data_IF_832830137784
#
_entry.id   IF_832830137784
#
_cell.length_a   1.000
_cell.length_b   1.000
_cell.length_c   1.000
_cell.angle_alpha   90.00
_cell.angle_beta   90.00
_cell.angle_gamma   90.00
#
_symmetry.space_group_name_H-M   'P 1'
#
loop_
_entity.id
_entity.type
_entity.pdbx_description
1 polymer ?
#
# COMPACT_ATOMS: atom_id res chain seq x y z
N UNK A 1 -40.28 -65.68 -31.23
CA UNK A 1 -38.99 -64.78 -31.43
C UNK A 1 -38.21 -65.18 -30.30
N UNK A 2 -36.90 -65.84 -30.35
CA UNK A 2 -35.79 -66.12 -29.30
C UNK A 2 -35.86 -64.84 -28.24
N UNK A 3 -36.23 -64.23 -27.07
CA UNK A 3 -35.54 -63.39 -26.14
C UNK A 3 -34.16 -63.09 -26.23
N UNK A 4 -33.12 -63.73 -26.35
CA UNK A 4 -31.95 -64.10 -26.39
C UNK A 4 -31.61 -63.20 -27.72
N UNK A 5 -32.09 -63.18 -28.73
CA UNK A 5 -31.98 -62.93 -30.38
C UNK A 5 -32.50 -61.75 -30.29
N UNK A 6 -33.74 -61.27 -29.43
CA UNK A 6 -34.42 -59.95 -29.59
C UNK A 6 -32.90 -58.99 -28.97
N UNK A 7 -32.70 -59.56 -27.29
CA UNK A 7 -32.07 -58.60 -26.61
C UNK A 7 -30.16 -58.48 -27.59
N UNK A 8 -30.12 -59.54 -28.03
CA UNK A 8 -28.93 -59.59 -29.21
C UNK A 8 -29.13 -58.63 -29.81
N UNK A 9 -29.82 -58.80 -30.96
CA UNK A 9 -30.56 -57.17 -32.04
C UNK A 9 -30.38 -56.07 -31.17
N UNK A 10 -31.22 -55.74 -30.12
CA UNK A 10 -31.16 -54.14 -29.53
C UNK A 10 -29.90 -54.02 -29.03
N UNK A 11 -29.02 -55.08 -28.47
CA UNK A 11 -27.70 -54.91 -28.31
C UNK A 11 -26.82 -54.22 -29.66
N UNK A 12 -26.80 -55.11 -30.45
CA UNK A 12 -26.05 -54.70 -31.49
C UNK A 12 -26.26 -53.51 -32.18
N UNK A 13 -27.68 -52.70 -32.45
CA UNK A 13 -28.35 -51.59 -33.16
C UNK A 13 -28.16 -50.30 -31.85
N UNK A 14 -27.94 -50.86 -30.30
CA UNK A 14 -27.52 -49.75 -29.97
C UNK A 14 -25.72 -49.53 -29.99
N UNK A 15 -25.62 -50.06 -29.91
CA UNK A 15 -23.52 -50.49 -30.38
C UNK A 15 -23.40 -49.81 -31.51
N UNK A 16 -23.65 -49.96 -32.35
CA UNK A 16 -23.45 -49.72 -33.87
C UNK A 16 -24.04 -47.96 -33.89
N UNK A 17 -25.24 -47.56 -32.95
CA UNK A 17 -25.77 -46.46 -32.96
C UNK A 17 -24.55 -45.59 -32.44
N UNK A 18 -24.20 -46.21 -30.91
CA UNK A 18 -22.76 -45.24 -30.37
C UNK A 18 -21.45 -45.01 -30.76
N UNK A 19 -21.56 -45.64 -31.70
CA UNK A 19 -20.07 -45.87 -32.76
C UNK A 19 -20.04 -44.42 -33.79
N UNK A 20 -21.36 -44.53 -34.13
CA UNK A 20 -21.69 -43.73 -35.12
C UNK A 20 -21.33 -41.96 -34.56
N UNK A 21 -22.18 -42.29 -33.40
CA UNK A 21 -22.31 -41.00 -32.71
C UNK A 21 -20.81 -40.59 -32.57
N UNK A 22 -19.72 -41.38 -32.21
CA UNK A 22 -17.86 -41.09 -31.76
C UNK A 22 -17.41 -40.83 -33.50
N UNK A 23 -18.12 -41.55 -34.30
CA UNK A 23 -17.56 -41.11 -35.64
C UNK A 23 -17.42 -39.80 -36.35
N UNK A 24 -18.96 -39.43 -35.89
CA UNK A 24 -19.67 -37.98 -36.64
C UNK A 24 -19.20 -36.91 -35.14
N UNK A 25 -18.58 -37.32 -34.27
CA UNK A 25 -18.59 -35.83 -33.36
C UNK A 25 -17.29 -35.66 -33.66
N UNK A 26 -16.30 -36.67 -33.93
CA UNK A 26 -14.88 -35.84 -34.07
C UNK A 26 -14.68 -35.12 -35.50
N UNK A 27 -15.41 -34.71 -36.14
CA UNK A 27 -15.29 -34.31 -37.41
C UNK A 27 -16.29 -32.93 -37.77
N UNK A 28 -16.60 -32.74 -36.56
CA UNK A 28 -18.19 -31.24 -36.44
C UNK A 28 -17.51 -30.43 -35.19
N UNK A 29 -16.41 -29.10 -34.74
CA UNK A 29 -16.46 -28.74 -34.48
C UNK A 29 -16.35 -27.51 -35.38
N UNK A 30 -17.74 -27.38 -36.02
CA UNK A 30 -18.14 -25.62 -36.56
C UNK A 30 -18.52 -25.44 -35.27
N UNK A 31 -17.61 -24.10 -35.63
CA UNK A 31 -17.59 -22.98 -34.40
C UNK A 31 -19.03 -22.05 -34.70
N UNK A 32 -19.64 -22.84 -33.89
CA UNK A 32 -20.92 -21.89 -33.23
C UNK A 32 -20.64 -20.78 -32.71
N UNK A 33 -20.75 -19.94 -33.15
CA UNK A 33 -20.91 -18.37 -32.61
C UNK A 33 -22.30 -18.67 -31.56
N UNK A 34 -21.76 -18.87 -30.36
CA UNK A 34 -22.80 -18.85 -29.39
C UNK A 34 -22.94 -16.79 -29.35
N UNK A 35 -23.99 -16.74 -29.73
CA UNK A 35 -24.16 -14.89 -29.09
C UNK A 35 -25.08 -14.98 -28.55
N UNK A 36 -24.56 -15.43 -27.08
CA UNK A 36 -24.98 -15.35 -25.81
C UNK A 36 -23.84 -13.88 -25.80
N UNK A 37 -24.57 -12.93 -25.09
CA UNK A 37 -23.89 -11.25 -24.74
C UNK A 37 -23.22 -12.12 -23.62
N UNK A 38 -22.35 -12.94 -23.04
CA UNK A 38 -21.44 -13.40 -22.30
C UNK A 38 -20.67 -11.66 -22.29
N UNK A 39 -20.54 -11.25 -20.88
CA UNK A 39 -20.17 -10.50 -20.46
C UNK A 39 -18.97 -10.99 -19.93
N UNK A 40 -18.25 -10.92 -20.72
CA UNK A 40 -16.73 -11.12 -20.45
C UNK A 40 -16.20 -10.00 -19.90
N UNK A 41 -16.31 -10.48 -17.99
CA UNK A 41 -15.09 -10.19 -17.09
C UNK A 41 -14.18 -10.52 -17.62
N UNK A 42 -12.94 -9.80 -18.56
CA UNK A 42 -11.78 -10.27 -19.02
C UNK A 42 -11.11 -10.03 -17.60
N UNK A 43 -9.66 -10.92 -17.25
CA UNK A 43 -9.71 -10.80 -16.04
C UNK A 43 -8.73 -9.23 -16.35
N UNK A 44 -9.27 -8.07 -15.44
CA UNK A 44 -8.21 -7.31 -15.22
C UNK A 44 -6.76 -7.06 -15.05
N UNK A 45 -6.08 -8.64 -15.21
CA UNK A 45 -4.78 -8.74 -15.38
C UNK A 45 -4.44 -9.28 -16.69
N UNK A 46 -5.34 -8.72 -17.56
CA UNK A 46 -5.04 -9.99 -18.97
C UNK A 46 -4.15 -10.25 -19.61
N UNK A 47 -3.12 -9.03 -19.34
CA UNK A 47 -1.23 -8.80 -19.45
C UNK A 47 -0.45 -9.70 -18.34
N UNK A 48 -0.70 -10.81 -19.21
CA UNK A 48 0.02 -12.52 -18.53
C UNK A 48 2.07 -12.05 -18.19
N UNK A 49 2.42 -12.33 -17.39
CA UNK A 49 3.83 -12.18 -17.52
C UNK A 49 5.00 -12.42 -18.60
N UNK A 50 5.58 -11.17 -19.39
CA UNK A 50 6.03 -11.64 -20.39
C UNK A 50 6.06 -10.12 -21.29
N UNK A 51 5.67 -9.12 -21.02
CA UNK A 51 5.47 -7.82 -21.22
C UNK A 51 6.61 -6.93 -20.48
N UNK A 52 7.29 -5.63 -20.91
CA UNK A 52 8.26 -5.12 -20.30
C UNK A 52 7.04 -4.07 -19.52
N UNK A 53 7.07 -3.88 -18.09
CA UNK A 53 6.55 -3.15 -17.56
C UNK A 53 7.40 -1.43 -17.43
N UNK A 54 8.38 -1.40 -18.38
CA UNK A 54 8.93 0.29 -18.56
C UNK A 54 8.44 0.24 -19.95
N UNK A 55 7.76 -0.61 -20.50
CA UNK A 55 7.48 0.22 -22.07
C UNK A 55 6.00 0.25 -22.14
N UNK A 56 5.41 1.36 -22.19
CA UNK A 56 3.76 1.94 -21.96
C UNK A 56 3.16 1.12 -22.79
N UNK A 57 3.82 1.08 -24.44
CA UNK A 57 3.30 0.55 -25.32
C UNK A 57 2.76 -1.32 -25.38
N UNK A 58 3.57 -1.85 -24.38
CA UNK A 58 3.18 -2.71 -24.02
C UNK A 58 1.98 -3.00 -22.98
N UNK A 59 1.62 -2.39 -22.37
CA UNK A 59 0.51 -2.22 -21.87
C UNK A 59 -1.10 -1.48 -22.62
N UNK A 60 -1.54 -2.82 -22.76
CA UNK A 60 -3.27 -2.75 -23.69
C UNK A 60 -4.05 -2.48 -22.69
N UNK A 61 -4.24 -2.20 -21.56
CA UNK A 61 -5.71 -1.97 -20.72
C UNK A 61 -4.67 -0.18 -20.25
N UNK A 62 -3.62 0.39 -20.68
CA UNK A 62 -3.45 1.72 -20.64
C UNK A 62 -5.15 2.35 -21.09
N UNK A 63 -5.46 3.38 -20.59
CA UNK A 63 -5.99 4.66 -20.93
C UNK A 63 -5.85 6.15 -21.90
N UNK A 64 -6.65 6.43 -22.74
CA UNK A 64 -5.40 7.39 -23.46
C UNK A 64 -5.48 8.58 -22.96
N UNK A 65 -6.48 8.51 -21.92
CA UNK A 65 -6.13 9.68 -20.91
C UNK A 65 -4.93 9.80 -19.76
N UNK A 66 -4.33 8.77 -20.03
CA UNK A 66 -2.75 9.11 -18.85
C UNK A 66 -1.61 8.97 -19.90
N UNK A 67 -0.97 10.19 -19.88
CA UNK A 67 0.64 10.36 -20.63
C UNK A 67 1.56 10.37 -20.06
N UNK A 68 2.63 9.65 -20.42
CA UNK A 68 3.88 9.85 -19.72
C UNK A 68 4.81 10.94 -20.09
N UNK A 69 4.63 12.17 -19.18
CA UNK A 69 5.41 13.26 -19.88
C UNK A 69 6.50 13.37 -19.72
N UNK A 70 7.13 13.40 -18.64
CA UNK A 70 8.33 13.29 -17.64
C UNK A 70 8.45 12.52 -16.92
N UNK A 71 9.95 11.60 -16.58
CA UNK A 71 9.91 11.00 -15.59
C UNK A 71 11.66 11.52 -14.81
N UNK A 72 11.28 12.00 -13.68
CA UNK A 72 12.44 12.34 -12.02
C UNK A 72 12.95 10.92 -12.30
N UNK A 73 14.38 10.76 -12.28
CA UNK A 73 14.55 9.36 -11.92
C UNK A 73 15.42 10.13 -10.21
N UNK A 74 14.67 9.08 -9.03
CA UNK A 74 15.27 8.91 -7.80
C UNK A 74 16.82 8.46 -7.87
N UNK A 75 17.39 9.18 -6.80
CA UNK A 75 18.92 8.81 -6.75
C UNK A 75 19.33 7.21 -6.20
N UNK A 76 18.10 6.74 -5.50
CA UNK A 76 18.26 5.23 -5.24
C UNK A 76 16.53 4.86 -5.27
N UNK A 77 16.32 4.37 -6.98
CA UNK A 77 15.21 3.89 -7.07
C UNK A 77 14.81 2.77 -5.57
N UNK A 78 13.34 2.21 -5.53
CA UNK A 78 13.03 0.87 -5.07
C UNK A 78 12.20 1.30 -4.59
N UNK A 79 11.23 2.14 -4.16
CA UNK A 79 9.78 2.39 -3.37
C UNK A 79 9.53 3.30 -4.47
N UNK A 80 7.86 2.54 -3.99
CA UNK A 80 6.60 3.10 -5.38
C UNK A 80 5.42 3.85 -3.93
N UNK A 81 5.75 4.70 -3.04
CA UNK A 81 4.97 5.42 -2.35
C UNK A 81 4.90 7.10 -2.81
N UNK A 82 4.44 7.59 -3.04
CA UNK A 82 3.59 9.25 -3.62
C UNK A 82 2.47 10.10 -2.51
N UNK A 83 3.14 10.67 -1.96
CA UNK A 83 2.21 12.25 -1.31
C UNK A 83 1.84 13.37 -2.41
N UNK A 84 0.92 13.77 -2.76
CA UNK A 84 0.80 14.58 -4.22
C UNK A 84 -0.16 15.40 -2.84
N UNK A 85 0.05 16.79 -2.84
CA UNK A 85 -0.57 18.24 -1.55
C UNK A 85 -0.17 19.46 -2.51
N UNK A 86 -1.25 20.32 -2.47
CA UNK A 86 -0.97 21.84 -2.53
C UNK A 86 -0.39 22.45 -1.36
N UNK A 87 0.50 22.95 -1.67
CA UNK A 87 1.52 24.02 -0.72
C UNK A 87 1.00 25.15 -0.47
N UNK A 88 0.80 25.40 1.11
CA UNK A 88 0.21 27.25 1.10
C UNK A 88 1.13 28.26 0.26
N UNK A 89 1.96 28.45 -0.45
CA UNK A 89 3.16 28.93 -1.57
C UNK A 89 2.29 29.44 -2.31
N UNK A 90 1.32 28.10 -2.92
CA UNK A 90 0.62 27.88 -4.00
C UNK A 90 0.70 26.97 -4.99
N UNK A 91 1.81 26.39 -5.16
CA UNK A 91 2.28 24.96 -6.11
C UNK A 91 1.63 23.87 -5.36
N UNK A 92 1.73 22.98 -6.14
CA UNK A 92 1.96 21.30 -5.95
C UNK A 92 2.98 20.77 -5.80
N UNK A 93 3.40 20.02 -5.30
CA UNK A 93 4.34 19.48 -4.51
C UNK A 93 3.98 17.95 -4.75
N UNK A 94 4.89 16.92 -5.30
CA UNK A 94 4.66 14.96 -5.29
C UNK A 94 5.90 15.44 -3.68
N UNK A 95 5.27 14.16 -2.89
CA UNK A 95 6.67 13.65 -1.91
C UNK A 95 7.06 12.68 -2.65
N UNK A 96 8.24 12.17 -3.17
CA UNK A 96 8.08 10.54 -3.68
C UNK A 96 8.97 9.61 -2.53
N UNK A 97 9.11 8.35 -2.39
CA UNK A 97 9.79 7.79 -1.61
C UNK A 97 10.12 6.40 -2.32
N UNK A 98 11.88 6.83 -2.48
CA UNK A 98 12.88 6.54 -2.91
C UNK A 98 13.60 5.45 -1.70
N UNK A 99 14.54 4.49 -2.46
CA UNK A 99 15.25 3.52 -1.83
C UNK A 99 15.38 3.83 -0.29
N UNK A 100 16.49 4.84 -0.05
CA UNK A 100 16.78 5.59 0.79
C UNK A 100 16.94 7.62 1.03
N UNK A 101 15.82 7.68 0.09
CA UNK A 101 15.72 9.34 0.22
C UNK A 101 13.71 9.87 0.08
N UNK A 102 13.72 10.57 0.16
CA UNK A 102 12.47 11.27 -0.26
C UNK A 102 12.90 12.31 -1.36
N UNK A 103 12.42 12.52 -2.83
CA UNK A 103 12.37 13.59 -3.18
C UNK A 103 11.14 14.47 -3.20
N UNK A 104 10.96 15.48 -3.59
CA UNK A 104 10.34 16.81 -3.28
C UNK A 104 10.12 16.95 -4.72
N UNK A 105 8.79 17.25 -5.70
CA UNK A 105 9.29 17.63 -6.91
C UNK A 105 7.96 18.74 -7.01
N UNK A 106 7.96 19.68 -7.74
CA UNK A 106 7.48 20.55 -8.22
C UNK A 106 6.49 20.58 -9.50
N UNK A 107 4.96 19.69 -9.00
CA UNK A 107 4.59 19.33 -10.31
C UNK A 107 3.58 20.63 -10.62
N UNK A 108 3.52 21.69 -10.26
CA UNK A 108 2.52 22.97 -10.42
C UNK A 108 2.62 22.93 -11.96
N UNK A 109 3.27 22.88 -12.89
CA UNK A 109 3.29 22.42 -14.03
C UNK A 109 3.26 21.35 -14.27
N UNK A 110 2.68 20.37 -15.04
CA UNK A 110 2.70 18.72 -14.89
C UNK A 110 3.35 18.51 -16.16
N UNK A 111 3.61 19.44 -17.13
CA UNK A 111 4.64 19.20 -18.60
C UNK A 111 6.19 19.23 -18.19
N UNK A 112 6.33 19.99 -16.70
CA UNK A 112 7.49 20.41 -16.37
C UNK A 112 7.81 20.26 -15.25
N UNK A 113 7.82 18.86 -14.45
CA UNK A 113 8.28 18.65 -13.35
C UNK A 113 9.25 18.86 -12.53
N UNK A 114 9.48 19.68 -11.49
CA UNK A 114 11.46 19.81 -11.10
C UNK A 114 11.25 19.27 -9.72
N UNK A 115 12.30 18.52 -9.55
CA UNK A 115 12.83 18.41 -8.13
C UNK A 115 13.54 19.24 -7.57
N UNK A 116 12.71 20.09 -6.48
CA UNK A 116 13.15 21.10 -5.74
C UNK A 116 14.09 20.65 -4.27
N UNK A 117 13.73 19.53 -3.74
CA UNK A 117 14.66 19.19 -2.72
C UNK A 117 14.38 17.22 -2.71
N UNK A 118 15.38 17.37 -1.53
CA UNK A 118 15.65 15.47 -1.32
C UNK A 118 15.88 15.65 0.30
N UNK A 119 15.22 14.61 0.99
CA UNK A 119 15.77 14.41 2.25
C UNK A 119 16.34 13.11 1.73
N UNK A 120 17.45 12.76 2.80
CA UNK A 120 18.44 11.40 2.40
C UNK A 120 18.93 10.76 3.74
N UNK A 121 18.68 9.80 4.44
CA UNK A 121 19.24 8.71 4.95
C UNK A 121 19.71 7.90 4.73
N UNK A 122 20.77 7.42 4.65
CA UNK A 122 21.75 6.53 4.13
C UNK A 122 21.84 5.08 4.97
N UNK A 123 21.33 5.32 6.41
CA UNK A 123 20.79 4.41 7.36
C UNK A 123 19.18 3.32 7.47
N UNK A 124 18.56 4.14 6.16
CA UNK A 124 17.16 3.89 6.34
C UNK A 124 16.24 3.86 5.06
N UNK A 125 15.36 2.62 4.54
CA UNK A 125 14.57 2.70 3.74
C UNK A 125 13.53 3.29 3.53
N UNK A 126 13.20 3.88 3.12
CA UNK A 126 11.91 4.76 3.03
C UNK A 126 10.20 4.38 2.40
N UNK A 127 9.75 3.31 3.33
CA UNK A 127 8.64 2.69 2.76
C UNK A 127 7.53 3.61 2.48
N UNK A 128 7.02 4.17 3.25
CA UNK A 128 5.84 5.07 3.04
C UNK A 128 6.15 6.79 3.74
N UNK A 129 4.99 7.45 2.57
CA UNK A 129 5.31 8.72 2.64
C UNK A 129 4.14 9.31 2.59
N UNK A 130 3.74 10.00 3.94
CA UNK A 130 2.15 10.89 3.78
C UNK A 130 2.96 12.55 4.25
N UNK A 131 1.89 13.65 3.09
CA UNK A 131 2.31 14.91 3.77
C UNK A 131 1.00 15.46 4.87
N UNK A 132 1.01 16.25 5.68
CA UNK A 132 0.73 17.38 6.18
C UNK A 132 0.95 18.68 6.22
N UNK A 133 -0.28 19.44 6.60
CA UNK A 133 -0.02 21.10 6.53
C UNK A 133 -0.75 21.12 8.22
N UNK A 134 0.20 22.69 8.78
CA UNK A 134 -0.43 22.62 10.48
C UNK A 134 -0.10 23.82 10.62
N UNK A 135 -0.84 24.90 10.50
CA UNK A 135 -0.75 26.15 10.94
C UNK A 135 0.44 27.46 10.06
N UNK A 136 0.15 26.66 8.41
CA UNK A 136 1.49 27.18 7.65
C UNK A 136 2.50 26.62 7.56
N UNK A 137 2.97 25.92 8.63
CA UNK A 137 4.45 24.83 8.14
C UNK A 137 3.99 22.92 7.56
N UNK A 138 4.46 22.81 7.30
CA UNK A 138 4.60 21.96 6.28
C UNK A 138 5.51 20.25 7.08
N UNK A 139 4.95 19.36 6.98
CA UNK A 139 5.48 18.19 7.34
C UNK A 139 4.86 16.99 6.23
N UNK A 140 6.13 16.03 6.19
CA UNK A 140 6.35 14.76 5.78
C UNK A 140 6.67 13.65 6.84
N UNK A 141 5.77 13.07 6.96
CA UNK A 141 5.40 11.66 7.97
C UNK A 141 6.67 10.22 6.96
N UNK A 142 7.37 10.01 7.38
CA UNK A 142 8.20 8.60 6.75
C UNK A 142 7.98 7.73 7.67
N UNK A 143 7.46 6.53 6.57
CA UNK A 143 7.63 4.91 7.25
C UNK A 143 9.18 4.64 7.24
N UNK A 144 9.93 4.39 7.83
CA UNK A 144 11.29 4.02 7.19
C UNK A 144 11.46 2.53 8.14
N UNK A 145 12.62 1.61 7.25
CA UNK A 145 12.86 0.92 7.87
C UNK A 145 14.95 0.42 8.48
N UNK A 146 15.32 0.42 9.39
CA UNK A 146 16.72 0.52 9.30
C UNK A 146 17.41 -0.54 7.81
N UNK A 147 18.49 -0.38 7.04
CA UNK A 147 18.77 -1.12 6.41
C UNK A 147 20.32 -1.28 6.89
N UNK A 148 20.00 -2.90 6.93
CA UNK A 148 21.58 -3.86 7.19
C UNK A 148 21.91 -3.88 6.11
N UNK A 149 23.24 -3.78 6.01
CA UNK A 149 24.02 -4.11 4.40
C UNK A 149 24.12 -5.24 4.30
N UNK A 150 23.47 -5.95 4.26
CA UNK A 150 22.89 -7.52 4.08
C UNK A 150 21.74 -7.93 3.82
N UNK A 151 20.78 -6.74 3.96
CA UNK A 151 19.61 -7.48 3.91
C UNK A 151 18.44 -6.17 3.33
N UNK A 152 17.75 -7.14 2.34
CA UNK A 152 16.83 -5.77 1.67
C UNK A 152 15.38 -6.10 1.97
N UNK A 153 14.71 -6.92 3.14
CA UNK A 153 13.86 -7.00 3.13
C UNK A 153 13.49 -7.19 4.60
N UNK A 154 12.17 -6.46 5.00
CA UNK A 154 12.37 -6.34 6.82
C UNK A 154 11.91 -7.82 7.13
N UNK A 155 12.70 -8.20 8.16
CA UNK A 155 11.99 -9.55 9.10
C UNK A 155 10.79 -8.89 9.86
N UNK A 156 9.52 -8.88 8.69
CA UNK A 156 8.17 -8.23 9.09
C UNK A 156 7.91 -9.62 10.24
N UNK A 157 7.58 -9.56 11.58
CA UNK A 157 7.59 -10.45 12.23
C UNK A 157 8.42 -10.96 13.70
N UNK A 158 9.63 -10.90 12.90
CA UNK A 158 10.98 -11.42 13.86
C UNK A 158 11.30 -10.14 14.65
N UNK A 159 11.34 -10.38 16.02
CA UNK A 159 11.60 -9.52 17.30
C UNK A 159 12.85 -9.61 17.66
N UNK A 160 13.78 -9.90 16.30
CA UNK A 160 15.70 -10.02 16.63
C UNK A 160 16.32 -8.47 16.55
N UNK A 161 15.31 -7.72 16.39
CA UNK A 161 15.34 -6.06 16.51
C UNK A 161 14.29 -5.11 16.81
N UNK A 162 14.00 -4.15 18.05
CA UNK A 162 12.97 -3.51 18.02
C UNK A 162 12.95 -1.84 17.29
N UNK A 163 13.89 -1.75 16.08
CA UNK A 163 14.27 -0.54 15.88
C UNK A 163 13.77 -0.86 14.00
N UNK A 164 13.64 -2.08 13.61
CA UNK A 164 13.08 -2.46 12.28
C UNK A 164 12.25 -1.66 11.04
N UNK A 165 11.38 -1.35 12.26
CA UNK A 165 11.00 0.18 11.59
C UNK A 165 10.36 1.23 12.69
N UNK A 166 10.41 2.43 12.10
CA UNK A 166 10.33 3.82 12.79
C UNK A 166 9.53 4.87 11.62
N UNK A 167 9.16 5.44 12.73
CA UNK A 167 8.36 7.00 11.97
C UNK A 167 9.08 7.94 11.94
N UNK A 168 9.56 8.68 11.05
CA UNK A 168 10.32 9.58 11.17
C UNK A 168 9.42 10.91 10.70
N UNK A 169 9.79 12.29 11.50
CA UNK A 169 9.26 13.47 11.05
C UNK A 169 9.82 14.36 10.42
N UNK A 170 9.37 15.05 9.11
CA UNK A 170 10.07 16.23 8.11
C UNK A 170 9.87 17.18 8.54
N UNK A 171 10.08 18.33 8.58
CA UNK A 171 9.68 19.72 8.39
C UNK A 171 10.48 19.58 7.07
N UNK A 172 9.18 20.12 6.35
CA UNK A 172 9.49 20.48 4.45
C UNK A 172 8.99 21.58 4.11
N UNK A 173 8.84 22.75 4.99
CA UNK A 173 8.33 24.04 4.76
C UNK A 173 9.18 24.73 4.20
N UNK A 174 10.48 24.86 4.41
CA UNK A 174 11.26 24.93 2.65
C UNK A 174 11.37 23.74 2.38
N UNK A 175 11.29 23.37 1.06
CA UNK A 175 11.22 22.53 0.30
C UNK A 175 12.94 22.56 -0.30
N UNK A 176 13.56 23.35 -0.19
CA UNK A 176 14.81 23.28 -0.70
C UNK A 176 15.84 22.63 0.48
N UNK A 177 15.30 22.49 1.69
CA UNK A 177 16.14 22.23 2.90
C UNK A 177 14.99 21.58 3.52
N UNK A 178 14.89 20.61 3.29
CA UNK A 178 14.11 19.47 4.72
C UNK A 178 15.10 19.09 5.83
N UNK A 179 14.22 19.38 7.02
CA UNK A 179 14.78 19.25 8.24
C UNK A 179 14.22 17.45 8.73
N UNK A 180 14.95 17.37 9.23
CA UNK A 180 14.76 16.39 10.31
C UNK A 180 14.01 16.69 11.80
N UNK A 181 13.00 16.51 12.41
CA UNK A 181 12.03 17.15 13.61
C UNK A 181 12.69 16.07 14.76
N UNK A 182 12.39 14.27 14.15
CA UNK A 182 12.16 13.76 15.17
C UNK A 182 11.50 12.08 14.91
N UNK A 183 12.28 11.24 15.23
CA UNK A 183 11.67 9.56 14.83
C UNK A 183 11.50 8.90 16.05
N UNK A 184 10.21 8.32 15.86
CA UNK A 184 9.61 7.21 17.00
C UNK A 184 9.48 5.45 16.63
N UNK A 185 9.79 4.88 16.98
CA UNK A 185 9.34 3.39 16.61
C UNK A 185 8.61 2.64 17.83
N UNK A 186 8.20 1.94 17.60
CA UNK A 186 7.33 0.95 18.77
C UNK A 186 7.85 -0.62 19.15
N UNK A 187 8.86 0.37 20.65
CA UNK A 187 9.60 -0.64 21.43
C UNK A 187 8.92 -2.03 21.97
N UNK A 188 7.38 -2.00 22.08
CA UNK A 188 6.53 -2.92 22.31
C UNK A 188 5.70 -3.98 21.54
N UNK A 189 5.32 -3.47 20.43
CA UNK A 189 4.83 -4.38 19.35
C UNK A 189 6.13 -3.88 17.94
N UNK A 190 5.68 -5.19 16.84
CA UNK A 190 6.34 -4.77 15.95
C UNK A 190 5.40 -3.70 14.81
N UNK A 191 5.75 -2.67 14.28
CA UNK A 191 5.27 -2.26 13.22
C UNK A 191 5.78 -2.20 11.66
N UNK A 192 4.28 -3.01 11.20
CA UNK A 192 4.35 -3.08 10.03
C UNK A 192 4.80 -2.37 8.72
N UNK A 193 5.04 -3.09 7.47
CA UNK A 193 5.69 -1.61 6.90
C UNK A 193 4.49 -1.07 6.18
N UNK A 194 4.40 -0.17 5.53
CA UNK A 194 3.48 0.56 4.99
C UNK A 194 2.26 0.90 5.52
N UNK A 195 1.68 1.52 6.44
CA UNK A 195 0.50 1.52 7.46
C UNK A 195 0.27 2.80 8.01
N UNK A 196 0.90 3.79 7.38
CA UNK A 196 0.17 5.13 7.79
C UNK A 196 -1.08 5.93 7.77
N UNK A 197 -1.82 6.23 8.49
CA UNK A 197 -2.91 6.58 8.54
C UNK A 197 -2.76 8.18 8.89
N UNK A 198 -2.80 9.44 8.98
CA UNK A 198 -2.72 10.87 9.16
C UNK A 198 -4.11 11.21 9.96
N UNK A 199 -4.44 11.46 10.96
CA UNK A 199 -6.10 11.81 10.87
C UNK A 199 -5.84 13.12 11.82
N UNK A 200 -6.47 14.33 12.05
CA UNK A 200 -6.46 15.65 12.87
C UNK A 200 -7.97 15.49 13.09
N UNK A 201 -7.72 15.42 14.95
CA UNK A 201 -8.66 15.28 15.74
C UNK A 201 -8.55 16.74 16.58
N UNK A 202 -9.91 17.60 16.83
CA UNK A 202 -9.45 18.84 17.82
C UNK A 202 -8.67 19.80 17.14
N UNK A 203 -8.23 19.61 16.14
CA UNK A 203 -7.01 20.96 15.72
C UNK A 203 -5.95 20.44 15.78
N UNK A 204 -5.14 18.39 16.53
CA UNK A 204 -4.38 18.06 16.64
C UNK A 204 -4.18 17.28 16.04
N UNK A 205 -2.69 16.94 15.36
CA UNK A 205 -2.61 15.85 14.44
C UNK A 205 -2.02 14.10 15.09
N UNK A 206 -2.55 13.18 14.45
CA UNK A 206 -2.48 12.41 15.16
C UNK A 206 -2.22 11.01 13.62
N UNK A 207 -0.64 10.36 13.74
CA UNK A 207 -0.66 9.38 13.35
C UNK A 207 -1.29 7.93 14.09
N UNK A 208 -2.01 6.85 12.97
CA UNK A 208 -2.20 5.73 13.41
C UNK A 208 -1.49 4.86 12.56
N UNK A 209 -0.60 3.66 12.84
CA UNK A 209 0.25 3.06 12.20
C UNK A 209 -0.17 1.51 12.54
N UNK A 210 -0.52 0.87 11.91
CA UNK A 210 -0.97 -0.33 12.08
C UNK A 210 0.62 -1.73 12.47
N UNK A 211 0.11 -2.35 13.91
CA UNK A 211 0.92 -3.45 13.69
C UNK A 211 0.66 -4.61 13.34
N UNK A 212 1.44 -5.24 12.36
CA UNK A 212 1.42 -6.80 11.93
C UNK A 212 0.98 -7.78 12.89
N UNK A 213 0.55 -8.84 12.42
CA UNK A 213 0.09 -10.01 13.28
C UNK A 213 1.53 -10.47 13.77
N UNK A 214 1.42 -10.91 15.32
CA UNK A 214 2.35 -10.87 15.63
C UNK A 214 2.30 -12.39 16.34
N UNK A 215 3.26 -13.26 16.66
CA UNK A 215 2.92 -14.56 17.37
C UNK A 215 3.18 -14.57 18.63
N UNK A 216 3.27 -13.64 18.97
CA UNK A 216 3.42 -13.89 21.42
C UNK A 216 1.83 -13.93 21.40
N UNK A 217 1.04 -13.73 20.89
CA UNK A 217 -0.62 -13.50 21.13
C UNK A 217 -1.09 -15.05 21.36
N UNK A 218 -1.84 -15.48 21.76
CA UNK A 218 -2.86 -16.98 21.68
C UNK A 218 -4.45 -16.48 21.21
N UNK A 219 -3.65 -16.65 19.79
CA UNK A 219 -5.16 -16.86 18.44
C UNK A 219 -6.13 -17.47 18.88
N UNK A 220 -5.44 -18.95 19.45
CA UNK A 220 -6.80 -19.66 19.69
C UNK A 220 -7.39 -19.80 21.01
N UNK A 221 -7.30 -18.53 21.85
CA UNK A 221 -8.12 -18.04 22.93
C UNK A 221 -8.96 -16.87 22.72
N UNK A 222 -8.70 -16.31 21.35
CA UNK A 222 -9.43 -15.39 20.93
C UNK A 222 -8.67 -13.98 21.49
N UNK A 223 -7.18 -14.31 21.77
CA UNK A 223 -6.20 -13.29 21.87
C UNK A 223 -6.25 -12.03 20.46
N UNK A 224 -6.49 -11.00 20.48
CA UNK A 224 -5.79 -9.79 19.42
C UNK A 224 -4.64 -10.26 19.11
N UNK A 225 -3.72 -10.19 17.82
CA UNK A 225 -2.52 -10.78 17.77
C UNK A 225 -1.49 -9.61 16.69
N UNK A 226 -2.32 -8.59 16.36
CA UNK A 226 -2.10 -7.07 15.63
C UNK A 226 -2.44 -6.09 16.60
N UNK A 227 -2.19 -4.88 15.91
CA UNK A 227 -3.02 -3.69 16.58
C UNK A 227 -2.57 -2.09 15.74
N UNK A 228 -2.99 -0.91 16.18
CA UNK A 228 -2.72 -0.06 16.02
C UNK A 228 -2.06 1.06 17.20
N UNK A 229 -0.80 1.32 16.86
CA UNK A 229 -0.36 2.29 17.93
C UNK A 229 -0.83 3.56 17.07
N UNK A 230 -1.01 4.39 18.23
CA UNK A 230 -1.74 5.87 18.21
C UNK A 230 -0.51 6.26 18.49
N UNK A 231 -0.04 7.54 17.88
CA UNK A 231 0.66 8.48 17.85
C UNK A 231 0.26 10.27 17.89
N UNK A 232 0.26 11.14 18.71
CA UNK A 232 0.42 12.64 18.43
C UNK A 232 1.39 12.99 18.17
N UNK A 233 1.18 13.91 16.93
CA UNK A 233 2.76 14.93 16.67
C UNK A 233 2.40 16.36 17.30
N UNK A 234 3.23 16.25 17.89
CA UNK A 234 3.60 17.71 18.89
C UNK A 234 3.93 18.66 18.24
N UNK A 235 3.56 19.15 16.99
CA UNK A 235 3.76 20.14 15.96
C UNK A 235 3.80 21.35 16.33
N UNK A 236 4.67 22.39 16.00
CA UNK A 236 5.07 23.70 16.28
C UNK A 236 3.75 24.52 16.16
N UNK A 237 3.18 25.29 17.66
CA UNK A 237 1.95 25.68 17.55
C UNK A 237 0.63 25.00 17.75
N UNK A 238 0.96 23.71 18.29
CA UNK A 238 -0.28 23.20 18.80
C UNK A 238 -0.68 23.45 20.09
N UNK A 239 -1.62 23.02 20.49
CA UNK A 239 -2.25 23.65 21.62
C UNK A 239 -1.45 22.51 22.85
N UNK A 240 -1.56 20.87 22.03
CA UNK A 240 -1.04 20.63 23.37
C UNK A 240 0.79 20.93 23.82
N UNK A 241 1.35 21.72 23.03
CA UNK A 241 2.69 22.32 23.48
C UNK A 241 2.50 23.03 24.47
N UNK A 242 1.71 24.07 24.75
CA UNK A 242 1.42 25.09 25.37
C UNK A 242 0.91 24.98 26.67
N UNK A 243 -0.34 24.81 26.65
CA UNK A 243 -1.65 23.97 27.54
C UNK A 243 -1.19 23.33 28.82
N UNK A 244 -1.30 23.80 29.69
CA UNK A 244 -0.43 23.39 30.86
C UNK A 244 -1.73 22.30 31.08
N UNK A 245 -1.13 21.26 31.83
CA UNK A 245 -1.82 19.90 31.98
C UNK A 245 -2.61 19.27 30.90
N UNK A 246 -1.79 19.28 29.78
CA UNK A 246 -2.43 18.36 28.50
C UNK A 246 -1.57 17.69 28.15
N UNK A 247 -1.42 16.54 27.60
CA UNK A 247 -0.90 15.65 27.20
C UNK A 247 0.03 15.98 25.88
N UNK A 248 1.97 16.25 26.22
CA UNK A 248 2.54 16.60 25.39
C UNK A 248 3.19 18.54 25.48
N UNK A 249 2.59 18.57 26.54
CA UNK A 249 3.12 19.82 26.89
C UNK A 249 4.48 20.08 27.56
N UNK A 250 4.97 20.99 27.23
CA UNK A 250 6.88 21.08 27.87
C UNK A 250 7.91 19.72 26.93
N UNK A 251 6.74 18.86 25.87
CA UNK A 251 7.85 17.79 25.71
C UNK A 251 8.76 18.13 23.92
N UNK A 252 8.00 19.34 23.35
CA UNK A 252 8.24 20.30 22.42
C UNK A 252 8.16 19.76 21.13
N UNK A 253 8.89 20.16 19.94
CA UNK A 253 8.71 19.72 18.07
C UNK A 253 8.85 18.11 18.46
N UNK A 254 7.68 17.26 18.47
CA UNK A 254 8.36 15.86 18.66
C UNK A 254 7.14 14.93 18.74
N UNK A 255 7.57 13.63 17.74
CA UNK A 255 6.34 12.56 18.28
C UNK A 255 5.73 11.57 19.40
N UNK A 256 4.83 11.51 19.64
CA UNK A 256 4.08 11.25 21.54
C UNK A 256 3.36 10.14 20.91
N UNK A 257 3.92 8.61 21.06
CA UNK A 257 2.89 7.24 21.73
C UNK A 257 1.91 7.62 22.75
N UNK A 258 0.70 8.10 22.45
CA UNK A 258 -0.61 8.31 23.04
C UNK A 258 -1.73 7.05 23.43
N UNK A 259 -1.16 5.81 22.60
CA UNK A 259 -1.91 4.54 23.17
C UNK A 259 -1.93 3.49 21.87
N UNK A 260 -2.42 2.33 22.39
CA UNK A 260 -2.49 1.59 21.48
C UNK A 260 -3.91 0.62 21.37
N UNK A 261 -4.00 0.50 20.46
CA UNK A 261 -5.40 -0.93 20.03
C UNK A 261 -5.38 -2.21 20.21
N UNK A 262 -5.33 -2.83 20.52
CA UNK A 262 -4.91 -4.41 19.76
C UNK A 262 -6.55 -5.10 19.03
N UNK A 263 -6.13 -5.54 17.62
CA UNK A 263 -6.72 -5.73 16.60
C UNK A 263 -6.89 -7.62 16.16
N UNK A 264 -7.96 -8.20 16.51
CA UNK A 264 -7.63 -8.94 15.80
C UNK A 264 -7.80 -8.99 14.02
N UNK A 265 -7.04 -9.15 13.33
CA UNK A 265 -7.10 -8.76 12.21
C UNK A 265 -8.03 -10.11 11.15
N UNK A 266 -7.71 -11.43 11.84
CA UNK A 266 -8.34 -12.77 11.20
C UNK A 266 -10.13 -12.38 11.45
N UNK A 267 -10.47 -12.06 12.46
CA UNK A 267 -11.91 -11.52 12.57
C UNK A 267 -12.64 -10.25 11.91
N UNK A 268 -11.32 -9.24 11.85
CA UNK A 268 -11.64 -7.96 11.02
C UNK A 268 -12.10 -7.74 9.81
N UNK A 269 -12.88 -7.83 9.19
CA UNK A 269 -13.53 -7.75 7.75
C UNK A 269 -13.22 -5.99 7.27
N UNK A 270 -11.65 -6.36 7.07
CA UNK A 270 -11.65 -5.38 6.05
C UNK A 270 -11.66 -3.66 5.58
N UNK A 271 -12.98 -3.37 6.64
CA UNK A 271 -13.80 -2.11 6.23
C UNK A 271 -12.71 -1.02 7.30
N UNK A 272 -12.09 -0.20 6.25
CA UNK A 272 -11.65 1.10 7.25
C UNK A 272 -11.76 1.25 7.89
N UNK A 273 -10.75 1.97 8.77
CA UNK A 273 -11.56 2.66 10.21
C UNK A 273 -12.73 4.20 9.86
N UNK A 274 -13.69 3.51 9.53
CA UNK A 274 -14.40 5.12 9.62
C UNK A 274 -14.75 5.65 11.41
N UNK A 275 -13.98 6.40 11.39
CA UNK A 275 -14.29 7.45 12.71
C UNK A 275 -15.70 8.11 12.22
N UNK A 276 -16.75 7.71 13.08
CA UNK A 276 -17.99 8.48 12.76
C UNK A 276 -18.17 9.92 13.89
N UNK A 277 -17.96 11.27 13.03
CA UNK A 277 -18.46 12.72 13.80
C UNK A 277 -19.75 13.12 14.82
#
# INVERSE_FOLDING_TARGET
MNSQGVALGIFVVLFASSMTVLLIAEDEATDVQDNSSEFHFEDPLFQGEGHNHSIASQHVAGTDNIEQIAFNPLTSPGNAEVSVARSPDGRVYTYQAGWNDMHIVDVTNATDPQVVGVYNDPNTQVLDVKYLEYNGNEYVILQNQLVDSGYADPNVGEWSDPIQVSVTLIDVTDKTNPTYVDSWYDADHPSGPHNLYPHMIDGEWYIFVANPDYEQCDSAIGEACGGVTIAHLNLQGSAAQVAPGTPGSGFGHTIIKVGEYEVAWETTRGAGFTFTT
#
